data_IF_012830090381
#
_entry.id   IF_012830090381
#
_cell.length_a   1.000
_cell.length_b   1.000
_cell.length_c   1.000
_cell.angle_alpha   90.00
_cell.angle_beta   90.00
_cell.angle_gamma   90.00
#
_symmetry.space_group_name_H-M   'P 1'
#
loop_
_entity.id
_entity.type
_entity.pdbx_description
1 polymer ?
#
# COMPACT_ATOMS: atom_id res chain seq x y z
N UNK A 1 16.11 0.82 0.20
CA UNK A 1 15.48 0.67 -1.02
C UNK A 1 16.81 0.94 -1.70
N UNK A 2 16.36 -0.14 -3.11
CA UNK A 2 17.17 -0.06 -4.41
C UNK A 2 16.27 1.30 -5.67
N UNK A 3 16.87 1.04 -6.94
CA UNK A 3 16.10 1.64 -7.72
C UNK A 3 14.96 0.60 -8.22
N UNK A 4 13.43 0.94 -8.21
CA UNK A 4 12.79 -0.15 -8.51
C UNK A 4 12.09 -0.56 -7.54
N UNK A 5 12.72 -0.36 -6.46
CA UNK A 5 11.33 -0.90 -5.04
C UNK A 5 10.42 -0.40 -4.81
N UNK A 6 9.82 -0.77 -4.19
CA UNK A 6 8.10 -1.11 -4.16
C UNK A 6 7.99 -1.69 -2.50
N UNK A 7 7.84 -0.77 -1.50
CA UNK A 7 7.68 -1.36 -0.49
C UNK A 7 6.26 -0.49 0.44
N UNK A 8 5.66 -1.25 0.47
CA UNK A 8 3.84 -0.54 1.58
C UNK A 8 3.51 -1.29 2.35
N UNK A 9 2.56 -0.81 3.11
CA UNK A 9 1.26 -1.26 3.41
C UNK A 9 -0.22 -1.54 2.99
N UNK A 10 -0.67 -2.86 2.80
CA UNK A 10 -1.97 -3.30 1.68
C UNK A 10 -3.22 -3.79 2.37
N UNK A 11 -4.33 -3.30 2.04
CA UNK A 11 -5.82 -3.10 2.60
C UNK A 11 -5.70 -4.59 1.15
N UNK A 12 -5.23 -6.25 1.99
CA UNK A 12 -5.08 -7.48 0.90
C UNK A 12 -6.27 -7.77 0.88
N UNK A 13 -6.17 -8.05 -0.63
CA UNK A 13 -7.42 -9.44 -1.11
C UNK A 13 -7.37 -9.27 -2.32
N UNK A 14 -8.09 -10.60 -3.13
CA UNK A 14 -7.83 -10.81 -4.36
C UNK A 14 -7.82 -9.00 -5.38
N UNK A 15 -9.11 -8.26 -4.83
CA UNK A 15 -9.29 -6.80 -5.20
C UNK A 15 -8.92 -5.89 -4.21
N UNK A 16 -7.07 -5.50 -4.06
CA UNK A 16 -5.94 -4.59 -3.11
C UNK A 16 -5.74 -3.42 -3.89
N UNK A 17 -5.67 -2.72 -2.47
CA UNK A 17 -5.24 -0.91 -2.56
C UNK A 17 -4.15 -1.28 -1.45
N UNK A 18 -3.11 -0.12 -1.58
CA UNK A 18 -1.96 -0.07 -1.60
C UNK A 18 -1.35 1.23 -1.05
N UNK A 19 -0.95 1.63 0.00
CA UNK A 19 -0.03 3.01 0.12
C UNK A 19 1.36 2.32 0.45
N UNK A 20 2.76 3.38 0.09
CA UNK A 20 3.52 2.94 -0.11
C UNK A 20 4.65 3.43 -0.37
N UNK A 21 6.29 3.26 -0.47
CA UNK A 21 7.34 3.98 -0.82
C UNK A 21 7.82 3.74 -2.34
N UNK A 22 7.88 4.61 -3.70
CA UNK A 22 8.10 3.75 -4.41
C UNK A 22 9.71 4.45 -4.40
N UNK A 23 10.73 3.66 -4.88
CA UNK A 23 11.87 4.41 -5.50
C UNK A 23 12.57 4.41 -6.76
N UNK A 24 12.40 5.52 -7.74
CA UNK A 24 12.78 5.92 -8.94
C UNK A 24 13.85 6.40 -8.94
N UNK A 25 14.97 5.68 -9.40
CA UNK A 25 16.45 6.14 -9.69
C UNK A 25 16.69 6.65 -8.27
N UNK A 26 16.60 8.23 -8.23
CA UNK A 26 17.27 8.27 -6.94
C UNK A 26 15.94 9.25 -6.04
N UNK A 27 15.00 9.78 -6.79
CA UNK A 27 13.82 9.84 -5.94
C UNK A 27 12.90 8.89 -4.91
N UNK A 28 12.16 9.38 -3.79
CA UNK A 28 11.63 8.40 -2.88
C UNK A 28 10.14 8.95 -3.14
N UNK A 29 9.08 8.64 -3.11
CA UNK A 29 7.55 8.97 -2.87
C UNK A 29 6.85 8.71 -2.89
N UNK A 30 5.90 8.59 -1.87
CA UNK A 30 4.59 8.51 -1.46
C UNK A 30 3.31 7.76 -2.56
N UNK A 31 3.10 6.63 -2.93
CA UNK A 31 2.38 6.25 -3.71
C UNK A 31 0.79 5.24 -3.19
N UNK A 32 -0.51 5.79 -3.54
CA UNK A 32 -0.79 4.72 -3.85
C UNK A 32 -1.44 4.22 -5.11
N UNK A 33 -1.28 3.22 -4.90
CA UNK A 33 -2.45 2.17 -5.60
C UNK A 33 -3.68 1.47 -5.56
N UNK A 34 -4.85 1.38 -6.47
CA UNK A 34 -5.75 1.24 -6.30
C UNK A 34 -6.06 -0.04 -7.38
N UNK A 35 -6.85 -1.00 -7.22
CA UNK A 35 -7.35 -1.99 -8.11
C UNK A 35 -6.77 -3.26 -8.39
N UNK A 36 -5.57 -3.54 -8.07
CA UNK A 36 -5.15 -4.37 -8.31
C UNK A 36 -6.02 -5.88 -7.85
N UNK A 37 -6.12 -6.60 -9.27
CA UNK A 37 -7.34 -7.87 -9.44
C UNK A 37 -6.47 -9.62 -9.54
N UNK A 38 -7.29 -9.95 -8.92
CA UNK A 38 -6.47 -11.34 -9.33
C UNK A 38 -8.35 -11.72 -9.63
N UNK A 39 -8.43 -13.02 -10.63
CA UNK A 39 -9.52 -13.92 -11.48
C UNK A 39 -10.17 -14.27 -10.43
N UNK A 40 -10.80 -14.72 -10.30
CA UNK A 40 -11.88 -15.90 -9.75
C UNK A 40 -11.03 -17.15 -9.10
N UNK A 41 -10.58 -18.07 -10.44
CA UNK A 41 -9.62 -18.97 -10.57
C UNK A 41 -8.10 -18.80 -9.78
N UNK A 42 -7.74 -18.14 -9.70
CA UNK A 42 -6.60 -17.06 -9.50
C UNK A 42 -6.50 -16.34 -11.01
N UNK A 43 -4.79 -16.39 -11.16
CA UNK A 43 -3.96 -15.10 -11.98
C UNK A 43 -4.56 -13.82 -12.09
N UNK A 44 -3.41 -12.89 -12.44
CA UNK A 44 -3.64 -11.28 -11.99
C UNK A 44 -4.56 -10.90 -13.51
N UNK A 45 -5.52 -10.46 -12.76
CA UNK A 45 -6.36 -9.27 -14.30
C UNK A 45 -6.29 -7.98 -14.02
N UNK A 46 -5.34 -7.14 -13.29
CA UNK A 46 -5.34 -5.74 -13.03
C UNK A 46 -3.66 -6.03 -12.22
N UNK A 47 -2.50 -4.85 -12.99
CA UNK A 47 -1.56 -5.07 -11.82
C UNK A 47 -1.18 -3.79 -10.93
N UNK A 48 -1.83 -2.48 -11.61
CA UNK A 48 -1.76 -1.54 -10.80
C UNK A 48 -2.79 0.04 -11.65
N UNK A 49 -3.54 0.41 -10.22
CA UNK A 49 -3.56 2.40 -11.03
C UNK A 49 -3.14 2.83 -9.95
N UNK A 50 -1.73 3.63 -10.10
CA UNK A 50 -1.43 4.69 -9.29
C UNK A 50 -2.63 6.17 -9.08
N UNK A 51 -2.98 6.42 -7.98
CA UNK A 51 -4.16 6.92 -8.37
C UNK A 51 -4.02 8.34 -7.68
N UNK A 52 -3.08 8.56 -6.59
CA UNK A 52 -2.12 9.58 -5.99
C UNK A 52 -0.57 9.44 -5.68
N UNK A 53 -0.24 10.48 -5.24
CA UNK A 53 1.47 10.27 -5.40
C UNK A 53 2.05 11.75 -5.09
N UNK A 54 3.01 11.74 -4.06
CA UNK A 54 3.71 13.12 -3.21
C UNK A 54 5.52 12.75 -3.71
N UNK A 55 6.13 14.00 -3.69
CA UNK A 55 7.40 13.15 -3.37
C UNK A 55 7.78 13.62 -1.99
N UNK A 56 9.03 12.47 -1.48
CA UNK A 56 9.55 12.91 -0.42
C UNK A 56 11.07 12.63 0.09
N UNK A 57 11.51 13.31 0.97
CA UNK A 57 13.22 13.50 1.01
C UNK A 57 13.31 12.41 2.18
N UNK A 58 12.24 12.39 3.12
CA UNK A 58 12.83 11.33 4.14
C UNK A 58 12.51 9.77 4.03
N UNK A 59 13.38 8.83 4.35
CA UNK A 59 13.66 7.64 4.35
C UNK A 59 13.22 7.21 5.38
N UNK A 60 12.50 7.67 6.64
CA UNK A 60 11.95 6.90 7.88
C UNK A 60 10.38 7.36 7.29
N UNK A 61 9.30 6.69 7.15
CA UNK A 61 7.71 6.70 6.90
C UNK A 61 7.10 6.18 7.43
N UNK A 62 5.88 6.45 8.33
CA UNK A 62 5.23 5.78 8.68
C UNK A 62 3.50 5.58 8.21
N UNK A 63 3.17 4.38 7.49
CA UNK A 63 2.20 4.46 7.08
C UNK A 63 0.77 4.43 7.72
N UNK A 64 -0.51 4.04 7.19
CA UNK A 64 -1.71 4.16 7.58
C UNK A 64 -2.42 3.56 6.52
N UNK A 65 -3.47 2.42 6.86
CA UNK A 65 -4.45 2.02 6.04
C UNK A 65 -5.64 1.79 6.84
N UNK A 66 -6.67 2.68 6.92
CA UNK A 66 -7.34 2.70 8.07
C UNK A 66 -8.94 2.16 7.00
N UNK A 67 -8.89 0.52 7.36
CA UNK A 67 -10.38 -0.06 6.74
C UNK A 67 -11.46 -0.03 7.40
N UNK A 68 -11.67 1.13 7.84
CA UNK A 68 -13.23 1.32 8.75
C UNK A 68 -14.34 0.87 8.18
N UNK A 69 -15.03 0.98 9.14
CA UNK A 69 -16.57 0.08 9.36
C UNK A 69 -17.78 0.60 7.63
N UNK A 70 -17.27 1.33 7.12
CA UNK A 70 -17.97 1.84 6.00
C UNK A 70 -17.47 1.36 3.99
N UNK A 71 -17.16 0.46 4.46
CA UNK A 71 -16.53 -0.65 3.34
C UNK A 71 -15.59 0.44 2.60
N UNK A 72 -14.72 1.26 3.09
CA UNK A 72 -13.74 1.94 2.66
C UNK A 72 -12.84 1.69 3.51
N UNK A 73 -11.45 1.96 2.32
CA UNK A 73 -9.91 2.28 2.80
C UNK A 73 -9.66 3.20 2.78
N UNK A 74 -9.25 4.03 3.81
CA UNK A 74 -8.20 5.68 3.63
C UNK A 74 -6.99 5.15 3.82
N UNK A 75 -6.26 6.22 3.45
CA UNK A 75 -4.69 5.88 3.04
C UNK A 75 -3.75 7.30 3.33
N UNK A 76 -3.07 6.98 4.29
CA UNK A 76 -2.53 7.77 4.96
C UNK A 76 -0.83 8.03 5.51
N UNK A 77 -0.44 8.73 5.50
CA UNK A 77 1.37 8.12 5.51
C UNK A 77 1.78 10.10 6.90
N UNK A 78 3.05 9.50 7.45
CA UNK A 78 3.53 10.33 8.13
C UNK A 78 5.07 10.34 8.24
N UNK A 79 5.59 11.66 8.27
CA UNK A 79 6.88 12.17 7.74
C UNK A 79 7.86 12.51 9.07
N UNK A 80 6.90 12.63 10.36
CA UNK A 80 7.58 13.04 11.67
C UNK A 80 7.08 11.99 12.59
N UNK A 81 6.52 10.67 11.75
CA UNK A 81 6.34 9.75 12.59
C UNK A 81 4.16 10.05 13.73
N UNK A 82 3.92 11.25 13.26
CA UNK A 82 2.91 11.48 14.56
C UNK A 82 1.65 12.38 13.78
N UNK A 83 2.17 13.22 12.35
CA UNK A 83 0.66 13.92 12.06
C UNK A 83 0.81 13.02 10.79
N UNK A 84 -0.62 12.35 10.71
CA UNK A 84 -0.74 12.08 9.22
C UNK A 84 -1.58 12.30 8.23
N UNK A 85 -1.01 12.38 7.18
CA UNK A 85 -1.88 13.29 5.65
C UNK A 85 -2.39 12.24 5.14
N UNK A 86 -3.44 12.43 4.92
CA UNK A 86 -4.34 11.67 4.02
C UNK A 86 -4.14 11.86 2.50
N UNK A 87 -3.66 10.72 1.91
CA UNK A 87 -3.46 11.16 0.35
C UNK A 87 -4.15 10.16 -0.66
N UNK A 88 -4.18 10.37 -1.60
CA UNK A 88 -5.85 9.85 -2.51
C UNK A 88 -7.13 10.31 -2.11
N UNK A 89 -7.98 9.61 -2.99
CA UNK A 89 -9.20 9.01 -2.81
C UNK A 89 -9.03 7.97 -1.83
N UNK A 90 -10.87 7.37 -1.12
CA UNK A 90 -10.66 6.11 -0.52
C UNK A 90 -10.81 5.29 -1.52
N UNK A 91 -10.17 4.05 -1.23
CA UNK A 91 -10.67 2.74 -2.34
C UNK A 91 -11.80 1.73 -1.79
N UNK A 92 -12.67 1.69 -2.48
CA UNK A 92 -14.16 0.64 -1.78
C UNK A 92 -13.82 -0.76 -1.98
N UNK A 93 -13.64 -1.26 -0.83
CA UNK A 93 -13.71 -2.84 -0.03
C UNK A 93 -14.28 -3.35 -0.85
N UNK A 94 -14.06 -4.67 -1.67
CA UNK A 94 -15.05 -5.99 -2.60
C UNK A 94 -16.01 -6.31 -1.09
N UNK A 95 -17.15 -7.04 -1.12
CA UNK A 95 -17.62 -7.71 -0.18
C UNK A 95 -17.66 -9.26 -1.43
N UNK A 96 -17.04 -9.31 -2.10
CA UNK A 96 -17.36 -10.53 -2.59
C UNK A 96 -16.61 -11.78 -1.85
N UNK A 97 -17.29 -13.23 -1.82
CA UNK A 97 -16.81 -13.95 -0.85
C UNK A 97 -16.02 -15.65 -1.77
N UNK A 98 -16.00 -14.98 -2.87
CA UNK A 98 -15.28 -16.37 -4.11
C UNK A 98 -13.96 -16.34 -3.59
N UNK A 99 -13.47 -15.11 -3.26
CA UNK A 99 -11.77 -15.25 -2.29
C UNK A 99 -12.03 -16.07 -1.04
N UNK A 100 -12.64 -15.93 -0.24
CA UNK A 100 -13.13 -16.33 1.14
C UNK A 100 -12.20 -15.98 2.17
N UNK A 101 -11.27 -15.42 2.57
CA UNK A 101 -10.60 -14.52 3.00
C UNK A 101 -10.69 -13.24 2.80
N UNK A 102 -11.60 -12.91 4.47
CA UNK A 102 -11.96 -11.11 4.55
C UNK A 102 -10.17 -10.48 4.06
N UNK A 103 -10.86 -9.26 3.92
CA UNK A 103 -9.41 -8.39 3.98
C UNK A 103 -8.53 -8.69 5.38
N UNK A 104 -7.16 -8.39 4.90
CA UNK A 104 -5.88 -8.23 5.90
C UNK A 104 -4.91 -7.14 5.72
N UNK A 105 -4.19 -6.70 6.87
CA UNK A 105 -3.21 -5.68 6.44
C UNK A 105 -1.77 -6.80 6.09
N UNK A 106 -1.18 -6.27 4.79
CA UNK A 106 0.04 -6.85 4.34
C UNK A 106 0.86 -5.72 3.92
N UNK A 107 2.02 -6.33 4.29
CA UNK A 107 3.44 -5.49 4.03
C UNK A 107 4.40 -5.89 3.77
N UNK A 108 4.78 -5.56 2.50
CA UNK A 108 5.33 -5.96 1.40
C UNK A 108 6.66 -5.16 0.76
N UNK A 109 7.72 -5.80 0.33
CA UNK A 109 8.64 -5.13 -0.57
C UNK A 109 8.84 -6.37 -1.62
N UNK A 110 9.19 -5.26 -2.62
CA UNK A 110 9.40 -6.22 -4.37
C UNK A 110 10.13 -5.49 -5.15
N UNK A 111 10.98 -5.49 -6.28
CA UNK A 111 11.20 -4.81 -6.92
C UNK A 111 11.25 -4.90 -8.50
N UNK A 112 11.26 -4.23 -8.99
CA UNK A 112 10.53 -4.21 -10.50
C UNK A 112 11.97 -4.18 -11.66
N UNK A 113 12.89 -3.56 -10.78
CA UNK A 113 14.64 -3.73 -12.17
C UNK A 113 15.39 -4.77 -11.62
N UNK A 114 16.00 -4.42 -10.63
CA UNK A 114 16.63 -5.30 -9.61
C UNK A 114 16.81 -5.85 -8.41
N UNK A 115 17.17 -6.83 -7.51
CA UNK A 115 17.12 -7.32 -6.38
C UNK A 115 18.33 -6.42 -5.44
N UNK A 116 18.16 -6.52 -4.39
CA UNK A 116 19.74 -5.93 -3.96
C UNK A 116 19.14 -5.02 -2.51
N UNK A 117 17.84 -4.41 -3.28
CA UNK A 117 17.21 -3.49 -2.28
C UNK A 117 16.65 -4.38 -0.97
N UNK A 118 16.50 -3.32 0.39
CA UNK A 118 15.42 -3.92 1.66
C UNK A 118 14.85 -3.26 1.98
N UNK A 119 14.18 -2.77 3.10
CA UNK A 119 13.60 -1.97 3.98
C UNK A 119 13.59 -2.63 5.16
N UNK A 120 13.46 -1.84 6.43
CA UNK A 120 13.30 -2.29 7.63
C UNK A 120 12.09 -1.61 8.40
N UNK A 121 11.03 -2.48 8.67
CA UNK A 121 9.81 -2.31 9.38
C UNK A 121 10.00 -2.40 10.45
N UNK A 122 10.14 -0.87 11.47
CA UNK A 122 10.52 -1.10 12.78
C UNK A 122 9.10 -1.43 13.91
N UNK A 123 7.89 -0.84 13.43
CA UNK A 123 7.01 -1.55 14.08
C UNK A 123 5.50 -1.60 13.26
N UNK A 124 4.72 -2.77 13.83
CA UNK A 124 3.20 -2.54 13.21
C UNK A 124 2.12 -2.30 14.57
N UNK A 125 1.37 -1.63 14.57
CA UNK A 125 -0.06 -1.85 15.51
C UNK A 125 -1.15 -1.37 14.46
N UNK A 126 -2.18 -2.53 15.10
CA UNK A 126 -3.85 -2.52 14.87
C UNK A 126 -4.00 -1.76 16.30
N UNK A 127 -4.98 -0.57 16.01
CA UNK A 127 -5.59 -0.06 17.68
C UNK A 127 -7.02 -0.27 16.58
N UNK A 128 -8.21 -0.68 17.54
CA UNK A 128 -9.44 -0.02 17.54
C UNK A 128 -9.87 1.39 17.80
N UNK A 129 -10.22 1.75 17.13
CA UNK A 129 -11.11 3.39 16.97
C UNK A 129 -11.70 3.04 18.01
#
# INVERSE_FOLDING_TARGET
MADGDHAGLAALKDASAWIGIVRNGTEYRVVITHGLAMGTYGGTTSTRTTVATTPIIRTKVSLDAAAVGSHEAHFFYSLDGSTFMELGDAYTLTTDYLFFMGYRYGIFNYATQALGGSVDVLSFASESS
#
